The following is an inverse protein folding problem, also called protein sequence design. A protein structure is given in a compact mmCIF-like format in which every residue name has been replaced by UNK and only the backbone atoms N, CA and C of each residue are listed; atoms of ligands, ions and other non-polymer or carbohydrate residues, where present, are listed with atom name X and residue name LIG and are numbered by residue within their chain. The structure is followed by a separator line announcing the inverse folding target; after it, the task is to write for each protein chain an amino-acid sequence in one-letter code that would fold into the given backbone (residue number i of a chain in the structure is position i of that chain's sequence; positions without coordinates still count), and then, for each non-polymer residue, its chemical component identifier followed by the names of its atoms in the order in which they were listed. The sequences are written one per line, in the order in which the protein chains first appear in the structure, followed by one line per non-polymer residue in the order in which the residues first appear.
data_IF_407324896518
#
_entry.id   IF_407324896518
#
_cell.length_a   1.000
_cell.length_b   1.000
_cell.length_c   1.000
_cell.angle_alpha   90.00
_cell.angle_beta   90.00
_cell.angle_gamma   90.00
#
_symmetry.space_group_name_H-M   'P 1'
#
loop_
_entity.id
_entity.type
_entity.pdbx_description
1 polymer ?
#
# COMPACT_ATOMS: atom_id res chain seq x y z
N UNK A 1 41.15 38.70 -51.60
CA UNK A 1 41.92 38.51 -50.58
C UNK A 1 40.43 37.53 -49.41
N UNK A 2 39.72 39.08 -49.70
CA UNK A 2 38.43 39.12 -48.67
C UNK A 2 37.33 37.92 -48.88
N UNK A 3 37.16 37.26 -50.12
CA UNK A 3 36.48 36.19 -50.48
C UNK A 3 37.23 34.61 -50.13
N UNK A 4 38.40 34.58 -49.97
CA UNK A 4 38.65 33.44 -49.25
C UNK A 4 39.08 33.55 -47.72
N UNK A 5 38.81 35.00 -47.32
CA UNK A 5 38.90 34.98 -45.63
C UNK A 5 37.56 34.81 -45.40
N UNK A 6 36.25 34.93 -46.03
CA UNK A 6 34.77 34.64 -45.52
C UNK A 6 34.47 33.27 -46.18
N UNK A 7 35.10 32.43 -46.89
CA UNK A 7 35.08 31.17 -47.33
C UNK A 7 36.05 30.08 -46.21
N UNK A 8 37.08 30.66 -45.33
CA UNK A 8 37.76 30.25 -44.55
C UNK A 8 36.92 30.34 -42.75
N UNK A 9 36.32 31.24 -42.74
CA UNK A 9 35.39 31.42 -41.61
C UNK A 9 34.05 30.84 -41.62
N UNK A 10 33.88 30.32 -42.73
CA UNK A 10 32.79 29.64 -42.48
C UNK A 10 32.81 27.78 -42.92
N UNK A 11 33.91 27.97 -43.47
CA UNK A 11 34.10 26.20 -43.16
C UNK A 11 34.86 26.05 -41.69
N UNK A 12 35.56 26.83 -40.87
CA UNK A 12 36.13 27.09 -39.34
C UNK A 12 34.75 26.68 -38.03
N UNK A 13 33.62 27.47 -39.11
CA UNK A 13 32.20 27.75 -38.13
C UNK A 13 31.23 26.51 -38.58
N UNK A 14 31.85 25.86 -39.56
CA UNK A 14 31.05 24.56 -40.14
C UNK A 14 31.81 23.24 -39.22
N UNK A 15 33.28 23.38 -39.37
CA UNK A 15 33.53 22.51 -38.73
C UNK A 15 33.50 22.27 -36.73
N UNK A 16 33.34 23.44 -36.85
CA UNK A 16 32.91 23.71 -35.01
C UNK A 16 31.90 23.70 -34.54
N UNK A 17 30.66 23.78 -35.39
CA UNK A 17 29.45 23.34 -35.39
C UNK A 17 28.79 21.37 -35.50
N UNK A 18 29.83 21.11 -36.42
CA UNK A 18 29.53 19.75 -36.70
C UNK A 18 30.68 18.87 -35.40
N UNK A 19 31.86 19.31 -34.60
CA UNK A 19 32.20 18.88 -33.33
C UNK A 19 31.45 18.74 -32.10
N UNK A 20 30.57 20.22 -32.25
CA UNK A 20 29.73 20.54 -31.07
C UNK A 20 28.59 18.74 -31.14
N UNK A 21 27.72 18.83 -32.62
CA UNK A 21 27.09 18.21 -32.53
C UNK A 21 27.25 16.71 -32.31
N UNK A 22 28.80 15.92 -32.67
CA UNK A 22 29.15 14.88 -32.38
C UNK A 22 29.04 14.85 -30.80
N UNK A 23 30.07 15.80 -30.56
CA UNK A 23 30.21 15.62 -28.94
C UNK A 23 28.58 15.85 -27.80
N UNK A 24 27.87 16.53 -28.36
CA UNK A 24 26.41 16.48 -28.19
C UNK A 24 25.65 14.95 -28.12
N UNK A 25 26.04 14.53 -29.65
CA UNK A 25 25.43 12.52 -29.55
C UNK A 25 25.82 12.19 -28.39
N UNK A 26 27.34 11.65 -28.63
CA UNK A 26 27.87 11.19 -27.39
C UNK A 26 27.50 10.90 -25.94
N UNK A 27 27.47 12.63 -25.63
CA UNK A 27 26.53 12.47 -24.34
C UNK A 27 25.79 12.00 -23.91
N UNK A 28 24.81 11.78 -24.96
CA UNK A 28 23.24 11.62 -25.17
C UNK A 28 23.61 10.32 -24.86
N UNK A 29 24.36 9.48 -25.73
CA UNK A 29 24.60 7.87 -25.86
C UNK A 29 24.67 7.11 -24.67
N UNK A 30 25.93 8.12 -23.57
CA UNK A 30 26.60 7.62 -22.73
C UNK A 30 25.25 7.97 -21.70
N UNK A 31 24.34 8.69 -21.67
CA UNK A 31 23.48 8.67 -20.62
C UNK A 31 22.50 8.27 -21.29
N UNK A 32 21.91 7.49 -21.90
CA UNK A 32 21.26 6.37 -22.18
C UNK A 32 21.59 5.31 -21.93
N UNK A 33 23.01 5.10 -22.33
CA UNK A 33 23.48 3.42 -21.93
C UNK A 33 23.87 3.19 -20.39
N UNK A 34 24.43 4.68 -19.27
CA UNK A 34 23.87 4.44 -17.90
C UNK A 34 22.35 4.16 -17.51
N UNK A 35 21.46 5.37 -18.29
CA UNK A 35 20.57 5.15 -17.89
C UNK A 35 20.06 3.15 -18.08
N UNK A 36 20.09 2.72 -18.73
CA UNK A 36 19.75 1.42 -18.94
C UNK A 36 20.53 0.45 -18.52
N UNK A 37 21.95 0.60 -18.02
CA UNK A 37 22.55 0.07 -16.74
C UNK A 37 21.97 0.24 -15.41
N UNK A 38 21.42 1.05 -15.09
CA UNK A 38 20.54 1.47 -13.71
C UNK A 38 20.19 0.76 -13.99
N UNK A 39 18.56 0.69 -14.95
CA UNK A 39 17.34 -0.20 -14.92
C UNK A 39 17.74 -1.46 -15.01
N UNK A 40 18.59 -2.36 -15.58
CA UNK A 40 18.89 -3.44 -15.41
C UNK A 40 19.48 -4.14 -14.15
N UNK A 41 20.44 -3.42 -13.40
CA UNK A 41 20.91 -3.65 -12.10
C UNK A 41 19.67 -3.33 -11.21
N UNK A 42 19.03 -2.42 -11.28
CA UNK A 42 17.40 -2.43 -10.49
C UNK A 42 16.73 -3.84 -10.77
N UNK A 43 16.34 -4.12 -12.12
CA UNK A 43 15.78 -5.23 -12.27
C UNK A 43 16.06 -6.14 -11.38
N UNK A 44 17.35 -6.55 -11.53
CA UNK A 44 18.26 -7.49 -11.37
C UNK A 44 18.05 -7.63 -9.94
N UNK A 45 18.08 -6.47 -8.82
CA UNK A 45 18.22 -6.13 -7.09
C UNK A 45 16.34 -6.84 -7.08
N UNK A 46 15.34 -6.20 -7.62
CA UNK A 46 14.62 -6.59 -7.35
C UNK A 46 13.98 -8.12 -7.64
N UNK A 47 14.58 -8.69 -8.95
CA UNK A 47 14.36 -10.08 -9.00
C UNK A 47 14.33 -11.31 -8.00
N UNK A 48 16.16 -10.40 -7.05
CA UNK A 48 16.32 -11.34 -6.30
C UNK A 48 15.83 -10.98 -4.47
N UNK A 49 15.27 -9.84 -4.81
CA UNK A 49 14.59 -9.62 -3.63
C UNK A 49 12.87 -10.02 -3.44
N UNK A 50 12.36 -10.18 -4.73
CA UNK A 50 11.34 -11.31 -4.67
C UNK A 50 11.80 -12.80 -4.74
N UNK A 51 12.61 -13.10 -5.39
CA UNK A 51 13.01 -14.14 -4.78
C UNK A 51 13.12 -14.85 -3.06
N UNK A 52 13.96 -14.27 -2.82
CA UNK A 52 13.99 -13.85 -1.41
C UNK A 52 12.74 -14.11 -0.33
N UNK A 53 11.88 -13.08 -0.68
CA UNK A 53 10.11 -13.21 -0.07
C UNK A 53 9.54 -14.01 -0.67
N UNK A 54 9.70 -14.72 -1.65
CA UNK A 54 9.30 -16.31 -2.04
C UNK A 54 9.43 -17.38 -1.31
N UNK A 55 10.63 -17.25 -0.89
CA UNK A 55 11.91 -18.32 -0.46
C UNK A 55 11.38 -18.18 0.89
N UNK A 56 10.71 -17.10 1.67
CA UNK A 56 10.03 -17.33 3.17
C UNK A 56 8.50 -17.63 3.19
N UNK A 57 7.85 -17.40 2.57
CA UNK A 57 6.43 -17.62 1.78
C UNK A 57 6.22 -19.04 2.46
N UNK A 58 5.15 -19.36 3.65
CA UNK A 58 4.74 -20.72 4.12
C UNK A 58 4.52 -21.58 3.09
N UNK A 59 4.61 -22.57 2.79
CA UNK A 59 3.72 -24.15 1.91
C UNK A 59 2.40 -23.95 1.97
N UNK A 60 1.92 -23.51 2.66
CA UNK A 60 0.18 -23.06 2.27
C UNK A 60 0.34 -21.71 1.97
N UNK A 61 1.02 -21.17 2.00
CA UNK A 61 0.52 -19.81 1.19
C UNK A 61 0.91 -19.98 -0.73
N UNK A 62 2.27 -20.85 -0.79
CA UNK A 62 2.76 -21.03 -2.01
C UNK A 62 1.47 -22.34 -2.88
N UNK A 63 1.22 -22.76 -2.38
CA UNK A 63 0.46 -24.31 -2.40
C UNK A 63 -1.30 -23.08 -2.99
N UNK A 64 -1.68 -21.92 -2.09
CA UNK A 64 -2.93 -21.47 -2.57
C UNK A 64 -2.44 -20.33 -3.73
N UNK A 65 -1.30 -20.13 -3.87
CA UNK A 65 -1.15 -18.84 -4.98
C UNK A 65 -0.76 -20.16 -6.31
N UNK A 66 -0.53 -21.26 -5.91
CA UNK A 66 -0.45 -21.74 -7.48
C UNK A 66 -1.86 -22.41 -7.70
N UNK A 67 -2.71 -22.77 -6.93
CA UNK A 67 -3.80 -23.18 -7.33
C UNK A 67 -4.79 -22.17 -7.93
N UNK A 68 -4.19 -20.54 -6.81
CA UNK A 68 -5.26 -19.44 -7.55
C UNK A 68 -4.49 -19.15 -8.97
N UNK A 69 -3.53 -19.05 -9.54
CA UNK A 69 -3.06 -19.15 -10.97
C UNK A 69 -3.20 -20.20 -11.79
N UNK A 70 -3.86 -21.10 -11.90
CA UNK A 70 -3.97 -22.32 -12.42
C UNK A 70 -5.66 -21.70 -13.20
N UNK A 71 -6.82 -21.37 -12.48
CA UNK A 71 -8.10 -20.98 -12.78
C UNK A 71 -8.76 -19.78 -13.35
N UNK A 72 -8.65 -19.82 -14.44
CA UNK A 72 -9.11 -18.34 -15.11
C UNK A 72 -10.30 -18.37 -15.05
N UNK A 73 -10.89 -17.03 -14.31
CA UNK A 73 -12.14 -16.88 -14.20
C UNK A 73 -12.80 -16.22 -16.12
N UNK A 74 -14.47 -17.06 -16.31
CA UNK A 74 -15.03 -16.52 -17.36
C UNK A 74 -15.37 -15.14 -17.10
N UNK A 75 -14.72 -14.28 -18.87
CA UNK A 75 -15.71 -12.71 -19.35
C UNK A 75 -17.20 -12.94 -18.86
N UNK A 76 -17.52 -11.64 -18.08
CA UNK A 76 -19.02 -11.34 -18.29
C UNK A 76 -19.10 -9.90 -18.69
N UNK A 77 -19.81 -9.38 -19.38
CA UNK A 77 -20.04 -8.03 -20.19
C UNK A 77 -20.39 -7.10 -19.42
N UNK A 78 -20.01 -5.80 -19.40
CA UNK A 78 -20.15 -4.85 -18.79
C UNK A 78 -21.52 -4.56 -18.91
N UNK A 79 -21.91 -4.02 -17.44
CA UNK A 79 -23.37 -3.29 -17.77
C UNK A 79 -23.08 -2.44 -16.14
N UNK A 80 -23.60 -1.36 -16.91
CA UNK A 80 -23.69 -0.06 -16.33
C UNK A 80 -23.84 -0.10 -14.55
N UNK A 81 -23.11 0.68 -14.18
CA UNK A 81 -22.84 0.51 -12.52
C UNK A 81 -23.35 1.22 -11.48
N UNK A 82 -24.03 2.49 -11.85
CA UNK A 82 -24.73 3.26 -11.22
C UNK A 82 -26.31 3.18 -10.25
N UNK A 83 -26.36 1.91 -10.69
CA UNK A 83 -27.39 2.04 -9.64
C UNK A 83 -28.08 0.20 -9.25
N UNK A 84 -27.01 -0.67 -8.99
CA UNK A 84 -27.27 -2.02 -8.26
C UNK A 84 -26.68 -1.67 -7.21
N UNK A 85 -27.08 -2.71 -6.07
CA UNK A 85 -26.14 -3.12 -4.77
C UNK A 85 -25.17 -3.45 -5.22
N UNK A 86 -23.74 -3.48 -4.50
CA UNK A 86 -22.61 -4.04 -5.05
C UNK A 86 -22.89 -5.33 -4.58
N UNK A 87 -23.12 -6.33 -5.73
CA UNK A 87 -23.01 -7.91 -5.20
C UNK A 87 -21.98 -8.05 -4.62
N UNK A 88 -21.52 -9.06 -3.31
CA UNK A 88 -20.36 -9.50 -2.70
C UNK A 88 -19.11 -9.84 -3.88
N UNK A 89 -18.29 -9.98 -3.67
CA UNK A 89 -17.57 -10.83 -4.85
C UNK A 89 -17.53 -12.29 -5.08
N UNK A 90 -17.55 -12.38 -6.31
CA UNK A 90 -18.00 -14.40 -6.83
C UNK A 90 -17.34 -14.96 -5.54
N UNK A 91 -17.96 -15.78 -5.27
CA UNK A 91 -17.51 -17.00 -4.42
C UNK A 91 -15.94 -17.36 -4.73
N UNK A 92 -15.10 -17.48 -4.18
CA UNK A 92 -13.55 -18.11 -4.51
C UNK A 92 -14.09 -19.60 -4.22
N UNK A 93 -13.70 -20.24 -5.04
CA UNK A 93 -13.65 -21.80 -5.06
C UNK A 93 -13.52 -22.79 -3.60
N UNK A 94 -13.82 -23.25 -2.73
CA UNK A 94 -14.63 -24.05 -1.59
C UNK A 94 -13.47 -24.83 -1.16
N UNK A 95 -12.23 -25.29 -2.24
CA UNK A 95 -11.60 -26.09 -2.43
C UNK A 95 -10.45 -26.37 -1.53
N UNK A 96 -9.65 -25.55 -1.21
CA UNK A 96 -8.64 -25.38 -0.21
C UNK A 96 -8.44 -24.11 0.51
N UNK A 97 -9.16 -23.99 2.03
CA UNK A 97 -9.25 -23.42 2.97
C UNK A 97 -7.56 -22.90 3.48
N UNK A 98 -7.48 -21.87 3.27
CA UNK A 98 -5.77 -21.40 4.19
C UNK A 98 -6.45 -21.62 6.01
N UNK A 99 -5.34 -22.07 6.30
CA UNK A 99 -5.79 -22.47 8.11
C UNK A 99 -5.44 -20.68 8.37
N UNK A 100 -6.62 -19.96 9.31
CA UNK A 100 -5.79 -19.39 9.82
C UNK A 100 -5.62 -19.17 11.16
N UNK A 101 -5.10 -20.42 11.93
CA UNK A 101 -4.57 -20.08 12.99
C UNK A 101 -3.22 -20.22 13.29
N UNK A 102 -2.42 -18.98 14.43
CA UNK A 102 -1.28 -18.50 14.34
C UNK A 102 -0.38 -19.68 14.45
N UNK A 103 1.03 -19.19 13.85
CA UNK A 103 1.57 -20.62 13.94
C UNK A 103 2.72 -19.74 15.07
N UNK A 104 2.89 -19.79 16.13
CA UNK A 104 3.83 -19.56 16.85
C UNK A 104 5.09 -19.93 16.57
N UNK A 105 5.58 -20.73 15.67
CA UNK A 105 6.93 -21.66 15.61
C UNK A 105 7.21 -20.98 13.94
N UNK A 106 6.62 -20.44 13.45
CA UNK A 106 7.01 -20.17 12.06
C UNK A 106 7.37 -18.33 11.95
N UNK A 107 8.35 -17.64 12.79
CA UNK A 107 9.42 -16.90 12.81
C UNK A 107 10.43 -16.86 12.72
N UNK A 108 11.17 -15.24 12.46
CA UNK A 108 12.32 -15.12 12.30
C UNK A 108 12.68 -14.45 13.09
N UNK A 109 14.18 -14.40 13.83
CA UNK A 109 14.16 -13.64 15.07
C UNK A 109 15.52 -12.74 14.44
N UNK A 110 14.83 -11.09 15.03
CA UNK A 110 15.44 -10.25 14.53
C UNK A 110 15.79 -9.19 15.60
N UNK A 111 16.73 -8.37 15.21
CA UNK A 111 17.38 -7.37 16.36
C UNK A 111 17.48 -6.12 15.63
N UNK A 112 17.83 -4.86 16.19
CA UNK A 112 17.75 -3.68 15.90
C UNK A 112 17.86 -2.82 16.95
N UNK A 113 19.03 -1.79 16.57
CA UNK A 113 18.80 -0.28 17.69
C UNK A 113 18.53 1.07 17.42
N UNK A 114 17.59 0.94 18.55
CA UNK A 114 16.71 1.92 18.59
C UNK A 114 17.18 3.21 19.50
N UNK A 115 17.70 3.97 19.34
CA UNK A 115 17.98 5.49 20.90
C UNK A 115 18.99 4.44 21.44
N UNK A 116 20.21 3.77 21.16
CA UNK A 116 20.87 3.03 21.35
C UNK A 116 20.79 1.78 22.39
N UNK A 117 19.56 1.87 22.35
CA UNK A 117 18.84 0.08 22.77
C UNK A 117 18.83 -0.57 22.08
N UNK A 118 18.88 -1.87 21.84
CA UNK A 118 18.94 -2.67 21.64
C UNK A 118 17.64 -3.24 21.58
N UNK A 119 16.61 -3.03 20.66
CA UNK A 119 15.25 -4.09 20.43
C UNK A 119 15.44 -5.46 19.81
N UNK A 120 15.12 -6.80 20.42
CA UNK A 120 14.85 -7.68 20.00
C UNK A 120 13.65 -8.50 19.58
N UNK A 121 13.11 -9.08 18.84
CA UNK A 121 11.81 -9.31 18.36
C UNK A 121 11.81 -10.23 17.33
N UNK A 122 10.38 -11.04 17.45
CA UNK A 122 10.12 -12.03 16.39
C UNK A 122 9.03 -12.01 15.39
N UNK A 123 9.44 -11.63 14.05
CA UNK A 123 8.92 -11.54 13.07
C UNK A 123 8.25 -12.37 12.50
N UNK A 124 6.80 -12.59 11.89
CA UNK A 124 5.84 -13.41 11.73
C UNK A 124 5.50 -12.55 10.73
N UNK A 125 6.06 -13.27 9.50
CA UNK A 125 5.52 -12.13 8.36
C UNK A 125 4.58 -13.39 7.35
N UNK A 126 3.91 -12.57 6.13
CA UNK A 126 2.98 -13.30 4.79
C UNK A 126 1.85 -13.82 5.65
N UNK A 127 1.46 -13.57 7.05
CA UNK A 127 0.25 -14.37 7.41
C UNK A 127 -0.54 -14.31 6.80
N UNK A 128 -1.56 -15.26 5.91
CA UNK A 128 -2.77 -14.74 5.52
C UNK A 128 -3.92 -14.24 6.35
N UNK A 129 -4.81 -13.42 6.72
CA UNK A 129 -6.00 -13.54 7.57
C UNK A 129 -7.02 -13.50 7.18
N UNK A 130 -7.50 -14.25 5.68
CA UNK A 130 -8.87 -14.62 5.42
C UNK A 130 -8.43 -16.03 4.29
N UNK A 131 -9.22 -17.28 4.58
CA UNK A 131 -9.48 -18.47 4.24
C UNK A 131 -9.46 -18.37 2.61
N UNK A 132 -9.94 -17.49 1.96
CA UNK A 132 -10.38 -17.85 1.07
C UNK A 132 -9.64 -15.96 0.06
N UNK A 133 -8.76 -16.10 -0.28
CA UNK A 133 -7.98 -14.62 -0.76
C UNK A 133 -8.39 -14.49 -1.84
N UNK A 134 -9.01 -13.27 -2.43
CA UNK A 134 -8.99 -12.83 -3.64
C UNK A 134 -7.74 -12.41 -4.28
N UNK A 135 -7.07 -11.57 -3.53
CA UNK A 135 -5.10 -11.09 -3.88
C UNK A 135 -4.79 -11.91 -2.95
N UNK A 136 -4.09 -12.86 -2.60
CA UNK A 136 -2.79 -13.27 -1.96
C UNK A 136 -1.64 -12.47 -1.01
N UNK A 137 -1.28 -11.93 -3.11
CA UNK A 137 -0.14 -11.00 -2.25
C UNK A 137 -0.64 -9.93 -1.49
N UNK A 138 -1.67 -9.39 -1.48
CA UNK A 138 -2.43 -8.20 -0.60
C UNK A 138 -3.25 -8.53 0.34
N UNK A 139 -3.64 -9.90 0.64
CA UNK A 139 -4.38 -10.36 1.72
C UNK A 139 -3.68 -11.19 2.87
N UNK A 140 -2.64 -10.10 3.44
CA UNK A 140 -1.35 -10.73 4.36
C UNK A 140 -1.73 -9.85 5.36
N UNK A 141 -0.93 -10.13 6.74
CA UNK A 141 -0.09 -9.30 7.37
C UNK A 141 1.18 -9.98 8.07
N UNK A 142 1.87 -8.56 8.43
CA UNK A 142 3.12 -9.10 9.20
C UNK A 142 2.79 -9.49 10.65
N UNK A 143 3.31 -10.10 11.69
CA UNK A 143 2.97 -9.46 12.89
C UNK A 143 4.38 -9.42 13.67
N UNK A 144 5.29 -8.39 14.07
CA UNK A 144 6.38 -8.20 14.94
C UNK A 144 5.98 -8.03 16.72
N UNK A 145 6.73 -9.11 17.08
CA UNK A 145 6.16 -9.51 18.78
C UNK A 145 7.61 -9.58 19.72
N UNK A 146 7.86 -8.54 20.61
CA UNK A 146 8.94 -8.39 21.64
C UNK A 146 9.64 -9.78 22.03
N UNK A 147 10.97 -9.96 21.93
CA UNK A 147 11.72 -11.00 22.40
C UNK A 147 11.39 -11.36 23.78
N UNK A 148 11.28 -9.96 24.72
CA UNK A 148 11.13 -10.07 26.20
C UNK A 148 9.55 -11.28 26.37
N UNK A 149 8.36 -11.46 25.43
CA UNK A 149 7.98 -11.41 25.86
C UNK A 149 7.44 -13.33 25.87
N UNK A 150 7.89 -14.42 25.12
CA UNK A 150 8.25 -15.58 24.78
C UNK A 150 9.28 -16.00 26.31
N UNK A 151 9.96 -15.05 27.36
CA UNK A 151 10.67 -15.32 28.07
C UNK A 151 9.84 -14.67 29.76
N UNK A 152 8.70 -14.64 29.32
CA UNK A 152 7.58 -14.06 30.37
C UNK A 152 8.16 -12.48 30.68
N UNK A 153 9.36 -11.84 30.33
CA UNK A 153 9.20 -10.61 30.59
C UNK A 153 8.45 -9.38 30.52
N UNK A 154 8.87 -8.50 30.56
CA UNK A 154 7.64 -7.23 30.48
C UNK A 154 8.54 -6.01 29.94
N UNK A 155 8.06 -5.49 29.43
CA UNK A 155 8.43 -3.97 28.48
C UNK A 155 7.51 -2.73 28.85
N UNK A 156 7.69 -1.86 29.63
CA UNK A 156 6.99 -0.28 30.04
C UNK A 156 5.93 -0.78 30.75
N UNK A 157 5.81 -1.93 31.57
CA UNK A 157 4.74 -2.86 32.42
C UNK A 157 3.54 -3.86 31.68
N UNK A 158 3.94 -3.45 30.40
CA UNK A 158 3.06 -4.53 29.44
C UNK A 158 3.94 -6.38 29.51
N UNK A 159 3.06 -7.23 29.37
CA UNK A 159 3.50 -8.77 29.11
C UNK A 159 2.43 -8.75 27.92
N UNK A 160 2.85 -10.73 28.08
CA UNK A 160 2.19 -10.82 26.51
C UNK A 160 0.86 -10.61 26.40
N UNK A 161 0.18 -10.84 27.80
CA UNK A 161 -1.59 -10.81 27.62
C UNK A 161 -1.97 -9.47 27.78
N UNK A 162 -0.73 -8.69 28.84
CA UNK A 162 -1.23 -6.68 28.51
C UNK A 162 -0.90 -5.92 27.02
N UNK A 163 -0.01 -6.18 26.74
CA UNK A 163 0.17 -5.62 25.27
C UNK A 163 -0.34 -4.74 24.84
N UNK A 164 -0.79 -3.79 24.17
CA UNK A 164 -1.54 -3.34 23.17
C UNK A 164 -1.23 -3.89 22.11
N UNK A 165 -2.26 -4.28 20.80
CA UNK A 165 -1.67 -4.59 19.21
C UNK A 165 -1.56 -3.19 18.69
N UNK A 166 -0.67 -2.51 17.99
CA UNK A 166 -0.54 -1.52 16.90
C UNK A 166 -1.17 -1.86 15.64
N UNK A 167 -1.87 -1.49 15.42
CA UNK A 167 -1.98 -1.90 13.97
C UNK A 167 -2.35 -0.90 13.01
N UNK A 168 -0.81 -0.03 12.62
CA UNK A 168 -0.90 0.60 11.20
C UNK A 168 -1.13 -0.14 10.17
N UNK A 169 -1.70 1.04 9.14
CA UNK A 169 -1.97 0.55 7.54
C UNK A 169 -0.98 1.10 6.48
N UNK A 170 -0.45 1.14 6.05
CA UNK A 170 0.28 1.82 4.66
C UNK A 170 -0.61 2.44 3.72
N UNK A 171 -1.78 2.14 3.66
CA UNK A 171 -2.65 2.70 2.68
C UNK A 171 -2.32 4.22 2.27
N UNK A 172 -2.79 4.51 1.19
CA UNK A 172 -1.96 5.63 0.59
C UNK A 172 -3.04 5.73 -1.07
N UNK A 173 -4.06 7.18 -0.70
CA UNK A 173 -5.13 7.50 -1.97
C UNK A 173 -6.18 6.52 -2.18
N UNK A 174 -6.04 5.50 -1.22
CA UNK A 174 -6.82 3.94 -1.34
C UNK A 174 -6.29 3.34 -2.45
N UNK A 175 -5.20 3.33 -2.64
CA UNK A 175 -4.11 2.36 -3.62
C UNK A 175 -3.75 0.96 -2.81
N UNK A 176 -3.11 -0.15 -3.34
CA UNK A 176 -3.00 -1.49 -2.84
C UNK A 176 -1.95 -1.05 -1.83
N UNK A 177 -1.83 -1.80 -0.83
CA UNK A 177 -0.54 -1.42 0.04
C UNK A 177 -0.12 -2.71 0.70
N UNK A 178 1.10 -2.52 1.09
CA UNK A 178 1.96 -4.07 2.01
C UNK A 178 2.11 -3.28 2.91
N UNK A 179 1.98 -4.55 3.83
CA UNK A 179 2.36 -4.64 5.29
C UNK A 179 3.85 -3.97 5.73
N UNK A 180 3.85 -3.35 6.46
CA UNK A 180 4.89 -2.22 7.11
C UNK A 180 6.06 -3.26 7.52
N UNK A 181 6.70 -2.97 7.52
CA UNK A 181 8.08 -3.61 8.39
C UNK A 181 9.06 -2.47 9.33
N UNK A 182 9.54 -2.82 10.48
CA UNK A 182 10.08 -2.34 11.50
C UNK A 182 12.14 -1.79 10.67
N UNK A 183 11.81 -0.68 10.89
CA UNK A 183 12.96 -0.05 9.74
C UNK A 183 13.43 1.40 10.69
N UNK A 184 14.65 1.59 10.39
CA UNK A 184 15.34 2.66 10.67
C UNK A 184 15.42 3.75 9.44
N UNK A 185 14.91 5.09 9.62
CA UNK A 185 14.82 5.47 8.41
C UNK A 185 15.30 7.39 8.63
N UNK A 186 16.52 7.55 7.90
CA UNK A 186 17.32 8.96 8.22
C UNK A 186 17.41 8.77 9.31
N UNK A 187 18.01 7.82 10.45
CA UNK A 187 18.60 7.57 11.87
C UNK A 187 17.65 7.69 12.88
N UNK A 188 16.20 7.40 12.46
CA UNK A 188 15.19 7.45 13.07
C UNK A 188 14.19 6.13 12.94
N UNK A 189 13.46 5.50 13.76
CA UNK A 189 12.73 4.23 14.01
C UNK A 189 11.13 4.71 13.01
N UNK A 190 10.95 3.95 12.51
CA UNK A 190 9.60 4.15 11.87
C UNK A 190 8.46 3.18 13.11
N UNK A 191 7.03 4.58 12.56
CA UNK A 191 6.03 3.62 13.83
C UNK A 191 6.01 2.65 14.16
N UNK A 192 6.37 1.28 13.41
CA UNK A 192 6.85 -0.26 13.59
C UNK A 192 7.98 -0.28 14.65
N UNK A 193 9.11 0.12 14.48
CA UNK A 193 9.94 -0.05 15.43
C UNK A 193 9.59 0.41 16.96
N UNK A 194 9.26 2.00 16.67
CA UNK A 194 8.83 2.78 17.67
C UNK A 194 8.09 1.93 18.71
N UNK A 195 6.52 1.53 18.11
CA UNK A 195 6.10 0.73 18.83
C UNK A 195 6.52 -0.39 19.19
N UNK A 196 7.13 -1.08 18.90
CA UNK A 196 8.31 -1.75 19.38
C UNK A 196 8.92 -1.98 20.86
N UNK A 197 9.40 -0.54 19.99
CA UNK A 197 10.66 -0.20 21.61
C UNK A 197 9.59 0.40 22.87
N UNK A 198 8.36 0.29 22.48
CA UNK A 198 7.59 0.34 23.81
C UNK A 198 6.82 -0.38 24.30
N UNK A 199 6.77 -1.87 23.61
CA UNK A 199 6.21 -3.02 24.26
C UNK A 199 5.22 -3.43 23.53
N UNK A 200 4.48 -2.76 22.62
CA UNK A 200 3.20 -3.36 21.80
C UNK A 200 3.86 -4.18 20.83
N UNK A 201 3.03 -5.08 20.69
CA UNK A 201 2.73 -6.19 19.37
C UNK A 201 2.34 -5.32 18.15
N UNK A 202 3.35 -5.33 17.09
CA UNK A 202 2.56 -4.53 15.95
C UNK A 202 2.23 -5.61 15.30
N UNK A 203 1.25 -5.51 14.54
CA UNK A 203 0.20 -6.18 13.49
C UNK A 203 -0.18 -5.20 11.86
N UNK A 204 0.80 -5.42 11.35
CA UNK A 204 0.48 -4.53 9.85
C UNK A 204 0.06 -5.64 9.13
N UNK A 205 -1.40 -5.21 8.69
CA UNK A 205 -1.62 -5.63 7.33
C UNK A 205 -1.54 -5.17 5.76
N UNK A 206 -1.19 -5.71 5.04
CA UNK A 206 -1.19 -5.16 3.37
C UNK A 206 -2.77 -5.36 3.34
N UNK A 207 -3.07 -5.30 1.98
CA UNK A 207 -4.63 -4.59 1.43
C UNK A 207 -4.60 -4.49 0.29
N UNK A 208 -6.18 -4.71 -0.68
CA UNK A 208 -6.49 -4.68 -1.83
C UNK A 208 -6.52 -3.36 -1.39
N UNK A 209 -6.89 -2.75 -3.01
CA UNK A 209 -6.90 -1.05 -3.13
C UNK A 209 -7.24 -0.58 -4.76
N UNK A 210 -7.70 0.41 -4.80
CA UNK A 210 -8.67 0.50 -6.06
C UNK A 210 -8.15 0.75 -7.40
N UNK A 211 -6.85 -0.42 -7.53
CA UNK A 211 -6.29 -0.22 -8.56
C UNK A 211 -5.82 -2.11 -8.82
N UNK A 212 -6.30 -2.49 -7.96
CA UNK A 212 -5.94 -4.08 -7.93
C UNK A 212 -7.20 -4.50 -8.95
N UNK A 213 -6.35 -5.48 -10.15
CA UNK A 213 -7.45 -6.10 -11.31
C UNK A 213 -6.85 -7.35 -10.86
N UNK A 214 -7.92 -8.46 -10.82
CA UNK A 214 -7.65 -9.91 -11.51
C UNK A 214 -6.91 -10.16 -12.80
N UNK A 215 -6.78 -11.32 -13.14
CA UNK A 215 -6.02 -11.83 -14.51
C UNK A 215 -7.23 -11.23 -15.56
N UNK A 216 -8.22 -11.13 -15.63
CA UNK A 216 -9.03 -11.46 -16.57
C UNK A 216 -9.78 -9.66 -16.34
N UNK A 217 -8.64 -8.77 -15.95
CA UNK A 217 -8.58 -7.05 -15.72
C UNK A 217 -9.96 -6.34 -15.08
N UNK A 218 -10.91 -7.07 -14.40
CA UNK A 218 -11.61 -6.87 -13.54
C UNK A 218 -10.71 -5.96 -12.36
N UNK A 219 -11.64 -5.01 -11.92
CA UNK A 219 -11.61 -4.87 -10.35
C UNK A 219 -11.73 -5.25 -9.04
N UNK A 220 -11.21 -5.59 -8.20
CA UNK A 220 -10.85 -6.77 -7.04
C UNK A 220 -10.80 -5.91 -6.08
N UNK A 221 -10.62 -4.40 -5.94
CA UNK A 221 -9.66 -3.66 -5.03
C UNK A 221 -10.78 -2.53 -4.68
N UNK A 222 -11.55 -2.33 -5.65
CA UNK A 222 -13.03 -1.05 -5.58
C UNK A 222 -13.71 -1.04 -3.57
N UNK A 223 -13.84 -0.11 -3.41
CA UNK A 223 -15.03 -0.17 -2.44
C UNK A 223 -15.78 -0.83 -1.92
N UNK A 224 -15.59 -1.96 -1.26
CA UNK A 224 -15.49 -1.76 0.43
C UNK A 224 -14.23 -2.69 0.50
N UNK A 225 -13.75 -3.19 -0.62
CA UNK A 225 -12.50 -3.94 -0.11
C UNK A 225 -11.40 -3.45 0.66
N UNK A 226 -11.15 -2.33 0.87
CA UNK A 226 -9.91 -2.10 1.90
C UNK A 226 -10.19 -2.24 2.97
N UNK A 227 -11.88 -1.70 3.41
CA UNK A 227 -12.03 -1.66 4.78
C UNK A 227 -12.43 -3.06 5.39
N UNK A 228 -13.11 -4.09 4.51
CA UNK A 228 -13.00 -5.17 4.33
C UNK A 228 -11.61 -5.97 5.16
N UNK A 229 -11.03 -5.97 4.38
CA UNK A 229 -9.37 -6.25 4.51
C UNK A 229 -8.77 -5.81 5.89
N UNK A 230 -8.82 -5.01 6.21
CA UNK A 230 -8.66 -4.22 7.74
C UNK A 230 -9.52 -5.01 8.46
N UNK A 231 -11.28 -5.28 8.44
CA UNK A 231 -11.97 -5.67 9.48
C UNK A 231 -11.24 -7.28 9.33
N UNK A 232 -10.82 -8.02 8.37
CA UNK A 232 -10.33 -9.68 8.29
C UNK A 232 -9.22 -9.81 9.02
N UNK A 233 -8.48 -8.71 9.13
CA UNK A 233 -7.07 -8.78 9.58
C UNK A 233 -6.98 -8.38 11.36
N UNK A 234 -8.22 -7.51 12.17
CA UNK A 234 -9.36 -7.66 12.86
C UNK A 234 -9.89 -8.42 13.25
N UNK A 235 -10.56 -9.53 12.91
CA UNK A 235 -10.90 -10.62 13.21
C UNK A 235 -10.30 -11.92 13.08
N UNK A 236 -8.84 -11.85 12.55
CA UNK A 236 -7.83 -12.88 12.69
C UNK A 236 -7.06 -12.62 14.19
N UNK A 237 -6.47 -11.54 14.43
CA UNK A 237 -6.39 -11.14 15.71
C UNK A 237 -7.16 -11.15 17.18
N UNK A 238 -8.31 -10.99 17.25
CA UNK A 238 -9.40 -11.80 17.24
C UNK A 238 -9.37 -13.41 17.75
N UNK A 239 -9.88 -13.66 17.04
CA UNK A 239 -9.61 -15.22 17.14
C UNK A 239 -8.46 -15.86 17.50
N UNK A 240 -7.23 -15.11 17.30
CA UNK A 240 -5.91 -15.70 17.80
C UNK A 240 -5.33 -15.46 18.99
N UNK A 241 -6.20 -14.52 19.77
CA UNK A 241 -5.67 -13.65 20.86
C UNK A 241 -5.22 -14.88 21.93
N UNK A 242 -5.39 -15.86 22.00
CA UNK A 242 -5.41 -16.69 23.40
C UNK A 242 -3.80 -17.45 22.67
N UNK A 243 -3.48 -17.42 21.39
CA UNK A 243 -2.43 -18.01 20.71
C UNK A 243 -1.34 -17.39 20.26
N UNK A 244 -1.30 -15.99 20.81
CA UNK A 244 -0.41 -14.95 19.79
C UNK A 244 -0.10 -14.28 21.01
N UNK A 245 1.01 -13.64 21.80
CA UNK A 245 1.15 -12.44 21.93
C UNK A 245 0.41 -11.17 21.86
N UNK A 246 -0.04 -10.25 22.97
CA UNK A 246 -0.83 -9.18 22.93
C UNK A 246 -2.17 -9.24 23.04
N UNK A 247 -2.99 -8.20 23.46
CA UNK A 247 -4.29 -7.81 23.67
C UNK A 247 -5.08 -7.87 22.55
N UNK A 248 -6.33 -8.69 21.65
CA UNK A 248 -6.76 -7.98 20.89
C UNK A 248 -8.16 -7.30 21.13
N UNK A 249 -8.36 -7.09 22.48
CA UNK A 249 -9.35 -6.67 23.29
C UNK A 249 -7.98 -4.61 23.00
N UNK A 250 -6.85 -4.40 22.76
CA UNK A 250 -6.39 -3.51 23.10
C UNK A 250 -5.80 -3.29 21.61
N UNK A 251 -6.48 -3.34 20.39
CA UNK A 251 -5.77 -3.14 18.95
C UNK A 251 -5.82 -1.21 19.02
N UNK A 252 -5.12 -0.91 18.32
CA UNK A 252 -4.83 0.55 17.85
C UNK A 252 -4.87 0.32 16.64
N UNK A 253 -5.30 1.32 15.64
CA UNK A 253 -4.98 1.51 13.96
C UNK A 253 -4.69 2.42 14.24
N UNK A 254 -4.15 2.42 12.95
CA UNK A 254 -3.63 3.55 12.72
C UNK A 254 -3.35 3.68 11.19
N UNK A 255 -3.37 4.94 10.60
CA UNK A 255 -2.87 5.62 8.97
C UNK A 255 -3.09 7.11 8.97
N UNK A 256 -2.17 7.01 7.97
CA UNK A 256 -2.39 9.15 7.15
C UNK A 256 -3.15 9.30 6.13
N UNK A 257 -3.72 10.33 6.13
CA UNK A 257 -4.70 10.35 4.83
C UNK A 257 -5.78 9.72 4.36
N UNK A 258 -6.04 8.92 3.55
CA UNK A 258 -6.83 8.12 3.22
C UNK A 258 -6.39 6.97 4.04
N UNK A 259 -5.17 6.58 4.62
CA UNK A 259 -4.82 5.58 5.24
C UNK A 259 -5.61 5.86 6.96
N UNK A 260 -5.16 7.11 6.90
CA UNK A 260 -6.53 8.03 8.16
C UNK A 260 -7.60 7.88 7.68
N UNK A 261 -8.62 7.68 6.89
CA UNK A 261 -9.84 7.39 7.01
C UNK A 261 -10.35 6.71 7.16
N UNK A 262 -9.16 5.22 6.37
CA UNK A 262 -10.04 4.10 7.00
C UNK A 262 -9.48 3.62 8.24
N UNK A 263 -8.81 3.88 8.89
CA UNK A 263 -8.52 3.69 10.21
C UNK A 263 -9.75 4.47 11.31
N UNK A 264 -10.19 5.12 10.80
CA UNK A 264 -11.55 6.12 11.47
C UNK A 264 -12.85 5.10 10.92
N UNK A 265 -12.79 4.66 9.52
CA UNK A 265 -13.72 3.61 9.25
C UNK A 265 -13.78 2.52 10.20
N UNK A 266 -12.83 1.55 10.22
CA UNK A 266 -12.57 0.71 11.07
C UNK A 266 -13.01 0.82 12.60
N UNK A 267 -12.98 2.00 13.17
CA UNK A 267 -13.01 2.36 14.28
C UNK A 267 -14.66 2.45 14.85
N UNK A 268 -14.82 2.97 13.78
CA UNK A 268 -16.67 3.41 13.50
C UNK A 268 -17.65 2.34 13.30
N UNK A 269 -17.01 1.68 12.41
CA UNK A 269 -17.82 0.19 12.17
C UNK A 269 -17.62 -1.45 12.74
N UNK A 270 -17.02 -1.47 13.44
CA UNK A 270 -16.55 -2.54 14.13
C UNK A 270 -17.84 -3.37 14.35
N UNK A 271 -17.81 -4.10 13.95
CA UNK A 271 -18.84 -5.55 14.01
C UNK A 271 -20.02 -5.04 13.29
N UNK A 272 -19.68 -4.41 12.12
CA UNK A 272 -20.81 -3.72 11.57
C UNK A 272 -21.67 -5.03 10.58
N UNK A 273 -22.88 -4.91 10.50
CA UNK A 273 -23.28 -6.10 10.07
C UNK A 273 -23.17 -6.12 8.57
N UNK A 274 -23.21 -4.30 7.90
CA UNK A 274 -22.85 -4.47 6.65
C UNK A 274 -21.43 -5.02 5.57
N UNK A 275 -20.76 -4.96 6.82
CA UNK A 275 -19.39 -5.79 6.46
C UNK A 275 -19.67 -7.86 6.07
N UNK A 276 -20.72 -8.21 6.61
CA UNK A 276 -20.14 -9.94 7.07
C UNK A 276 -20.95 -10.57 5.51
N UNK A 277 -21.23 -10.28 4.87
CA UNK A 277 -21.57 -10.75 3.72
C UNK A 277 -20.13 -11.19 2.89
N UNK A 278 -19.33 -9.82 3.18
CA UNK A 278 -17.95 -9.89 2.37
C UNK A 278 -16.45 -10.66 3.01
N UNK A 279 -17.10 -10.13 4.28
CA UNK A 279 -16.34 -11.08 4.95
C UNK A 279 -16.50 -12.67 5.12
N UNK A 280 -17.61 -13.15 5.23
CA UNK A 280 -17.99 -14.56 4.50
C UNK A 280 -17.47 -15.07 3.54
N UNK A 281 -17.30 -14.25 2.68
CA UNK A 281 -17.48 -14.50 0.91
C UNK A 281 -15.78 -15.13 1.24
N UNK A 282 -14.97 -13.93 1.85
CA UNK A 282 -13.33 -14.21 1.96
C UNK A 282 -13.14 -15.09 2.57
N UNK A 283 -13.66 -16.05 3.88
CA UNK A 283 -13.68 -16.53 4.28
C UNK A 283 -12.70 -16.11 5.72
N UNK A 284 -12.93 -14.87 6.17
CA UNK A 284 -12.49 -14.33 7.39
C UNK A 284 -13.03 -15.14 8.69
N UNK A 285 -11.81 -14.87 9.51
CA UNK A 285 -12.03 -15.61 11.06
C UNK A 285 -13.45 -15.60 11.98
N UNK A 286 -14.29 -16.50 12.25
CA UNK A 286 -15.31 -15.75 12.73
C UNK A 286 -15.11 -15.36 14.57
N UNK A 287 -14.38 -14.03 14.29
CA UNK A 287 -14.57 -13.28 15.18
C UNK A 287 -14.71 -11.59 15.46
N UNK A 288 -14.44 -11.24 16.58
CA UNK A 288 -15.11 -9.68 16.20
C UNK A 288 -14.26 -8.52 15.96
N UNK A 289 -15.26 -7.83 14.63
CA UNK A 289 -14.23 -7.07 13.90
C UNK A 289 -13.64 -5.36 14.55
N UNK A 290 -14.20 -5.10 15.55
CA UNK A 290 -14.11 -3.96 16.55
C UNK A 290 -12.37 -3.83 17.04
N UNK A 291 -12.56 -2.52 17.20
CA UNK A 291 -10.63 -1.72 17.67
C UNK A 291 -11.22 -1.04 18.57
N UNK A 292 -10.00 -1.47 19.57
CA UNK A 292 -10.10 -0.25 20.99
C UNK A 292 -9.83 0.90 20.71
N UNK A 293 -9.22 1.71 19.97
CA UNK A 293 -9.02 3.02 19.50
C UNK A 293 -8.61 3.16 17.63
N UNK A 294 -8.40 4.08 17.23
CA UNK A 294 -7.83 4.46 16.14
C UNK A 294 -7.30 6.00 16.29
N UNK A 295 -6.05 5.85 15.89
CA UNK A 295 -5.29 6.78 15.82
C UNK A 295 -4.64 7.30 14.08
N UNK A 296 -5.56 8.19 13.87
CA UNK A 296 -5.69 9.06 12.67
C UNK A 296 -4.84 10.14 12.23
N UNK A 297 -4.24 10.52 10.88
CA UNK A 297 -3.55 11.67 10.77
C UNK A 297 -4.27 12.08 9.56
N UNK A 298 -4.37 13.49 9.76
CA UNK A 298 -4.88 14.37 8.40
C UNK A 298 -6.02 13.16 7.49
N UNK A 299 -6.85 12.65 8.37
CA UNK A 299 -7.59 11.96 8.17
C UNK A 299 -8.80 12.66 6.75
N UNK A 300 -8.90 11.69 5.47
CA UNK A 300 -9.53 11.89 4.42
C UNK A 300 -11.20 11.51 4.91
N UNK A 301 -12.21 12.28 5.23
CA UNK A 301 -13.33 12.21 6.16
C UNK A 301 -14.65 12.52 4.54
N UNK A 302 -15.67 12.36 4.94
CA UNK A 302 -16.82 12.45 3.96
C UNK A 302 -16.48 12.51 2.67
N UNK A 303 -16.11 10.63 2.16
CA UNK A 303 -15.85 11.05 0.71
C UNK A 303 -17.21 10.85 0.05
N UNK A 304 -18.55 10.94 0.42
CA UNK A 304 -19.60 11.08 -0.22
C UNK A 304 -20.04 12.45 -1.06
N UNK A 305 -19.37 13.33 -0.07
CA UNK A 305 -19.40 15.03 -0.88
C UNK A 305 -17.94 15.67 -0.48
N UNK A 306 -16.67 15.11 -0.45
CA UNK A 306 -15.28 16.12 -0.77
C UNK A 306 -15.38 16.51 -2.01
N UNK A 307 -15.97 16.35 -2.91
CA UNK A 307 -15.63 16.32 -4.38
C UNK A 307 -16.12 17.64 -4.36
N UNK A 308 -17.57 17.94 -3.57
CA UNK A 308 -18.07 18.97 -3.76
C UNK A 308 -17.18 20.27 -3.42
N UNK A 309 -16.68 19.84 -2.05
CA UNK A 309 -15.98 20.91 -1.01
C UNK A 309 -14.64 21.25 -1.91
N UNK A 310 -14.24 20.17 -2.42
CA UNK A 310 -12.97 21.08 -3.39
C UNK A 310 -13.29 21.94 -4.84
N UNK A 311 -14.41 21.25 -5.34
CA UNK A 311 -14.73 22.31 -6.57
C UNK A 311 -14.80 23.52 -6.25
N UNK A 312 -15.85 23.59 -4.74
CA UNK A 312 -16.36 24.84 -4.31
C UNK A 312 -15.18 25.77 -3.93
N UNK A 313 -14.29 25.06 -3.36
CA UNK A 313 -12.99 25.85 -2.57
C UNK A 313 -11.75 26.39 -4.25
N UNK A 314 -11.94 25.35 -5.52
CA UNK A 314 -10.73 25.42 -6.58
C UNK A 314 -11.76 26.18 -7.70
N UNK A 315 -12.87 26.53 -7.18
CA UNK A 315 -13.69 27.21 -8.38
C UNK A 315 -13.36 28.02 -8.83
N UNK A 316 -13.51 27.59 -10.06
CA UNK A 316 -12.17 28.84 -11.14
C UNK A 316 -11.21 28.83 -11.91
N UNK A 317 -10.69 27.86 -11.29
CA UNK A 317 -9.40 26.91 -11.75
C UNK A 317 -10.03 26.08 -13.15
N UNK A 318 -8.94 26.75 -14.03
CA UNK A 318 -9.09 26.04 -15.63
C UNK A 318 -8.17 25.22 -15.80
N UNK A 319 -7.14 25.04 -15.47
CA UNK A 319 -5.87 24.04 -15.50
C UNK A 319 -5.23 23.75 -13.78
N UNK A 320 -4.54 22.45 -14.71
CA UNK A 320 -4.11 21.98 -13.16
C UNK A 320 -2.70 21.25 -13.60
N UNK A 321 -1.63 21.12 -12.86
CA UNK A 321 -0.69 20.44 -13.30
C UNK A 321 -0.60 18.93 -12.80
N UNK A 322 -0.97 17.98 -13.89
CA UNK A 322 -1.03 16.50 -13.85
C UNK A 322 0.43 16.15 -13.12
N UNK A 323 0.62 15.44 -12.08
CA UNK A 323 1.54 14.42 -11.65
C UNK A 323 1.41 13.03 -12.15
N UNK A 324 2.74 13.36 -13.30
CA UNK A 324 2.58 11.39 -14.07
C UNK A 324 3.85 10.89 -13.32
N UNK A 325 3.65 9.67 -12.65
CA UNK A 325 4.87 8.94 -12.03
C UNK A 325 5.02 8.21 -12.94
N UNK A 326 6.23 8.51 -13.55
CA UNK A 326 7.29 6.84 -14.73
C UNK A 326 6.81 5.84 -14.23
N UNK A 327 6.54 4.68 -15.10
CA UNK A 327 6.44 3.59 -14.71
C UNK A 327 7.66 2.70 -13.92
N UNK A 328 6.92 3.03 -12.40
CA UNK A 328 8.02 2.57 -11.92
C UNK A 328 7.59 3.30 -10.32
N UNK A 329 6.63 1.93 -9.68
CA UNK A 329 5.68 1.91 -8.35
C UNK A 329 5.43 3.60 -8.09
N UNK A 330 4.17 3.32 -8.14
CA UNK A 330 3.66 4.61 -6.91
C UNK A 330 3.94 4.63 -5.98
N UNK A 331 4.51 6.06 -5.68
CA UNK A 331 4.61 6.06 -3.99
C UNK A 331 3.85 5.21 -3.27
N UNK A 332 4.34 3.95 -2.74
CA UNK A 332 4.00 2.94 -1.64
C UNK A 332 4.07 4.65 -0.65
N UNK A 333 3.18 4.71 0.53
CA UNK A 333 3.54 6.08 1.22
C UNK A 333 5.11 5.22 2.24
N UNK A 334 5.93 5.84 1.18
CA UNK A 334 7.01 5.29 1.64
C UNK A 334 8.00 5.35 2.60
N UNK A 335 7.50 4.65 3.97
CA UNK A 335 8.56 4.71 4.95
C UNK A 335 9.68 3.95 4.73
N UNK A 336 10.43 4.48 4.24
CA UNK A 336 12.04 4.15 3.96
C UNK A 336 12.52 3.54 3.22
N UNK A 337 13.38 3.71 2.00
CA UNK A 337 13.79 2.85 1.80
C UNK A 337 14.69 4.02 0.71
N UNK A 338 16.33 3.98 0.38
CA UNK A 338 16.85 5.15 -0.58
C UNK A 338 16.82 5.11 -1.60
N UNK A 339 15.57 4.49 -2.29
CA UNK A 339 15.23 5.03 -3.53
C UNK A 339 15.43 6.18 -4.05
N UNK A 340 16.23 6.77 -4.63
CA UNK A 340 15.57 8.15 -5.63
C UNK A 340 13.96 7.96 -5.45
N UNK A 341 13.64 9.54 -5.26
CA UNK A 341 11.91 9.79 -5.74
C UNK A 341 11.68 9.70 -6.75
N UNK A 342 10.81 8.85 -7.68
CA UNK A 342 10.12 8.31 -8.33
C UNK A 342 10.46 9.50 -9.59
N UNK A 343 10.90 9.60 -10.73
CA UNK A 343 10.85 11.03 -11.82
C UNK A 343 9.21 11.57 -11.40
N UNK A 344 9.01 12.79 -11.53
CA UNK A 344 7.97 13.10 -11.22
C UNK A 344 8.04 13.42 -12.53
N UNK A 345 7.14 13.90 -13.76
CA UNK A 345 6.83 14.11 -14.92
C UNK A 345 5.61 15.34 -14.06
N UNK A 346 6.00 16.60 -14.77
CA UNK A 346 4.75 17.63 -14.57
C UNK A 346 4.47 18.03 -15.61
N UNK A 347 2.87 17.58 -16.44
CA UNK A 347 2.17 18.40 -17.14
C UNK A 347 1.32 19.01 -16.99
N UNK A 348 0.99 20.13 -17.22
CA UNK A 348 -0.21 21.26 -17.51
C UNK A 348 -1.01 20.69 -18.16
N UNK A 349 -2.27 20.47 -17.51
CA UNK A 349 -3.23 20.26 -18.37
C UNK A 349 -4.67 20.75 -18.25
N UNK A 350 -5.22 21.60 -19.44
CA UNK A 350 -6.24 22.36 -19.52
C UNK A 350 -7.74 21.86 -19.31
N UNK A 351 -8.91 22.29 -18.31
CA UNK A 351 -10.08 21.56 -18.05
C UNK A 351 -10.50 22.14 -19.23
N UNK A 352 -11.52 20.69 -19.84
CA UNK A 352 -12.16 21.04 -21.31
C UNK A 352 -13.71 21.67 -20.55
N UNK A 353 -14.81 21.60 -21.46
CA UNK A 353 -15.97 22.71 -21.20
C UNK A 353 -16.83 21.95 -20.63
N UNK A 354 -16.47 20.34 -20.46
CA UNK A 354 -17.17 19.42 -19.85
C UNK A 354 -17.60 19.36 -18.15
N UNK A 355 -15.56 19.23 -18.48
CA UNK A 355 -15.21 19.34 -16.78
C UNK A 355 -15.49 20.54 -15.80
N UNK A 356 -14.96 21.72 -16.49
CA UNK A 356 -15.78 22.87 -16.31
C UNK A 356 -17.44 22.81 -15.67
N UNK A 357 -17.74 22.89 -16.72
CA UNK A 357 -19.36 22.41 -16.47
C UNK A 357 -19.99 21.59 -14.97
N UNK A 358 -18.88 20.34 -15.02
CA UNK A 358 -19.20 19.69 -13.84
C UNK A 358 -18.37 20.07 -12.69
N UNK A 359 -17.29 20.67 -12.55
CA UNK A 359 -16.98 21.82 -11.63
C UNK A 359 -17.87 22.74 -11.35
N UNK A 360 -18.31 23.64 -11.93
CA UNK A 360 -19.27 24.50 -11.36
C UNK A 360 -20.59 23.52 -10.51
N UNK A 361 -21.24 22.34 -11.41
CA UNK A 361 -22.45 21.89 -10.55
C UNK A 361 -22.14 21.64 -9.53
N UNK A 362 -21.15 20.66 -9.21
CA UNK A 362 -20.31 20.42 -7.71
C UNK A 362 -20.32 21.42 -6.66
N UNK A 363 -19.26 22.59 -7.05
CA UNK A 363 -19.37 23.79 -6.33
C UNK A 363 -20.45 24.13 -5.89
N UNK A 364 -21.93 24.56 -6.33
CA UNK A 364 -22.82 25.19 -6.77
C UNK A 364 -23.67 23.95 -5.45
N UNK A 365 -23.29 22.98 -5.44
CA UNK A 365 -24.31 21.67 -4.21
C UNK A 365 -23.34 21.93 -3.19
N UNK A 366 -22.63 22.52 -2.53
CA UNK A 366 -21.66 22.56 -1.32
C UNK A 366 -22.27 23.47 -0.53
N UNK A 367 -22.71 24.27 -0.70
CA UNK A 367 -23.30 25.64 -0.01
C UNK A 367 -24.60 24.84 0.73
N UNK A 368 -25.52 24.15 0.16
CA UNK A 368 -26.71 23.78 0.44
C UNK A 368 -26.43 22.50 1.62
N UNK A 369 -25.16 21.69 1.01
CA UNK A 369 -24.73 20.49 2.39
C UNK A 369 -23.89 21.16 3.17
N UNK A 370 -23.50 22.01 3.73
CA UNK A 370 -23.14 22.56 4.65
C UNK A 370 -23.97 23.51 5.77
#
# INVERSE_FOLDING_TARGET
ERLAAEQLAKEEAAAKAQAEAEAKAKAEANAAAKAQAEAEAKAKSEAETKQVQESKLPQSYVNARNEASTKGSPVTEEKNILSQPIEPPLQADASAKISLAFDAKNYESMSTTVDNKEIKYRAFEYIPYVANPIDIDQQYMNIYVPEEYFNNGTINGYNTQTAPIFMPNAVGGYMPSQAMTPKVENGKPNSVLYALSRGYVVASPSTRGRTNKASDGNFIGKAPAVIVDLQAATAYLHANDSAMPGNANRIITNGTSAGGGVSLLQGATGNSSDFQPYLQALGAATAATNVYAASAYAPITNLDAADMAYEWSYNGITSFNKVTMGQGELPQANVGGNSAPPQRTMQRVNLNTDDLAYSKMLSEHFPDYV
#
